data_IF_430100655713
#
_entry.id   IF_430100655713
#
_cell.length_a   1.000
_cell.length_b   1.000
_cell.length_c   1.000
_cell.angle_alpha   90.00
_cell.angle_beta   90.00
_cell.angle_gamma   90.00
#
_symmetry.space_group_name_H-M   'P 1'
#
loop_
_entity.id
_entity.type
_entity.pdbx_description
1 polymer ?
#
# COMPACT_ATOMS: atom_id res chain seq x y z
N UNK A 1 -10.35 -5.77 -8.38
CA UNK A 1 -10.57 -4.28 -8.34
C UNK A 1 -10.21 -3.39 -9.90
N UNK A 2 -10.60 -2.27 -10.25
CA UNK A 2 -10.15 -1.61 -11.19
C UNK A 2 -9.34 -0.58 -11.02
N UNK A 3 -8.26 -0.28 -11.59
CA UNK A 3 -7.42 0.18 -12.05
C UNK A 3 -6.97 0.79 -13.33
N UNK A 4 -6.19 2.10 -13.02
CA UNK A 4 -5.09 2.60 -14.16
C UNK A 4 -3.51 2.98 -14.09
N UNK A 5 -2.86 2.55 -14.44
CA UNK A 5 -1.68 3.30 -14.12
C UNK A 5 -1.12 4.59 -14.62
N UNK A 6 -0.23 5.48 -14.74
CA UNK A 6 -0.18 6.26 -15.42
C UNK A 6 1.80 7.29 -15.35
N UNK A 7 2.14 7.50 -16.41
CA UNK A 7 3.38 7.93 -16.23
C UNK A 7 3.18 9.45 -16.81
N UNK A 8 3.99 10.87 -15.95
CA UNK A 8 4.18 11.97 -16.34
C UNK A 8 6.04 11.63 -17.06
N UNK A 9 5.24 11.60 -18.31
CA UNK A 9 6.35 11.57 -19.11
C UNK A 9 7.78 13.06 -19.00
N UNK A 10 7.32 13.80 -18.64
CA UNK A 10 7.87 15.04 -18.62
C UNK A 10 8.99 14.93 -17.00
N UNK A 11 8.07 14.57 -15.84
CA UNK A 11 9.43 14.13 -14.75
C UNK A 11 9.52 12.69 -14.35
N UNK A 12 9.07 12.05 -14.83
CA UNK A 12 8.93 10.61 -14.54
C UNK A 12 8.16 9.55 -13.48
N UNK A 13 7.29 10.61 -13.08
CA UNK A 13 6.57 10.56 -11.86
C UNK A 13 5.16 9.59 -12.08
N UNK A 14 5.34 8.16 -11.27
CA UNK A 14 4.46 7.23 -11.86
C UNK A 14 3.08 7.27 -11.09
N UNK A 15 1.77 6.92 -11.38
CA UNK A 15 0.49 7.20 -10.27
C UNK A 15 0.11 6.02 -10.79
N UNK A 16 -0.84 5.86 -10.18
CA UNK A 16 -2.32 4.41 -9.89
C UNK A 16 -3.63 5.24 -9.28
N UNK A 17 -4.31 5.03 -10.14
CA UNK A 17 -5.90 5.38 -10.42
C UNK A 17 -6.52 4.13 -9.46
N UNK A 18 -7.62 4.14 -8.86
CA UNK A 18 -8.00 2.59 -8.56
C UNK A 18 -9.19 3.24 -8.15
N UNK A 19 -10.45 2.04 -8.01
CA UNK A 19 -11.83 2.54 -8.26
C UNK A 19 -11.76 2.77 -6.79
N UNK A 20 -13.72 3.45 -6.39
CA UNK A 20 -13.82 3.89 -5.05
C UNK A 20 -13.73 2.97 -4.19
N UNK A 21 -13.47 3.31 -2.95
CA UNK A 21 -13.22 2.27 -1.58
C UNK A 21 -11.41 2.20 -1.77
N UNK A 22 -10.88 2.11 -2.93
CA UNK A 22 -9.39 1.86 -2.91
C UNK A 22 -8.45 2.82 -3.56
N UNK A 23 -9.00 4.30 -3.07
CA UNK A 23 -8.33 5.32 -3.26
C UNK A 23 -6.53 5.61 -2.62
N UNK A 24 -6.59 5.08 -1.58
CA UNK A 24 -5.70 4.89 -0.22
C UNK A 24 -4.48 3.98 -1.40
N UNK A 25 -4.60 3.29 -2.07
CA UNK A 25 -4.08 1.91 -2.38
C UNK A 25 -3.31 3.19 -3.46
N UNK A 26 -4.24 3.85 -4.55
CA UNK A 26 -3.68 4.16 -5.38
C UNK A 26 -2.38 5.71 -4.99
N UNK A 27 -2.58 5.82 -3.60
CA UNK A 27 -2.05 6.77 -2.99
C UNK A 27 -0.15 6.09 -2.73
N UNK A 28 -0.61 4.98 -2.61
CA UNK A 28 0.56 4.44 -1.32
C UNK A 28 1.31 3.57 -2.80
N UNK A 29 1.03 3.26 -3.77
CA UNK A 29 1.72 2.94 -5.05
C UNK A 29 2.71 3.38 -5.65
N UNK A 30 2.09 5.04 -5.62
CA UNK A 30 2.33 6.39 -5.84
C UNK A 30 3.18 6.87 -4.73
N UNK A 31 3.28 7.27 -4.02
CA UNK A 31 4.03 8.24 -2.80
C UNK A 31 5.03 6.78 -2.17
N UNK A 32 4.43 5.66 -1.76
CA UNK A 32 5.67 4.91 -0.79
C UNK A 32 6.61 3.81 -1.77
N UNK A 33 5.18 2.83 -2.46
CA UNK A 33 6.11 2.36 -3.28
C UNK A 33 7.06 3.06 -4.76
N UNK A 34 6.13 4.00 -5.55
CA UNK A 34 6.59 4.69 -5.98
C UNK A 34 7.41 3.70 -7.57
N UNK A 35 8.63 3.80 -7.90
CA UNK A 35 9.60 3.08 -9.07
C UNK A 35 10.55 2.00 -8.40
N UNK A 36 10.49 2.31 -7.20
CA UNK A 36 11.24 0.89 -6.19
C UNK A 36 10.71 -0.14 -6.70
N UNK A 37 11.43 -1.22 -7.30
CA UNK A 37 11.24 -2.03 -7.80
C UNK A 37 11.62 -3.52 -6.75
N UNK A 38 12.78 -2.86 -6.10
CA UNK A 38 13.55 -3.36 -4.72
C UNK A 38 11.92 -3.66 -3.91
N UNK A 39 11.46 -2.57 -3.45
CA UNK A 39 10.16 -3.06 -2.41
C UNK A 39 9.34 -3.66 -3.00
N UNK A 40 9.14 -3.41 -3.90
CA UNK A 40 7.81 -4.19 -5.08
C UNK A 40 8.41 -5.84 -4.89
N UNK A 41 9.74 -6.23 -5.43
CA UNK A 41 9.92 -7.74 -5.02
C UNK A 41 9.87 -8.19 -3.91
N UNK A 42 10.25 -7.26 -2.64
CA UNK A 42 10.15 -7.68 -1.36
C UNK A 42 8.78 -8.24 -0.88
N UNK A 43 8.08 -7.29 -1.32
CA UNK A 43 6.21 -7.50 -1.05
C UNK A 43 6.24 -8.85 -1.58
N UNK A 44 6.29 -9.10 -2.72
CA UNK A 44 5.86 -10.41 -3.69
C UNK A 44 6.39 -11.26 -3.04
N UNK A 45 7.74 -11.27 -2.50
CA UNK A 45 8.20 -12.50 -1.75
C UNK A 45 7.51 -12.55 -0.36
N UNK A 46 7.29 -11.84 0.37
CA UNK A 46 6.69 -11.65 1.69
C UNK A 46 5.19 -12.42 1.48
N UNK A 47 4.40 -12.04 0.66
CA UNK A 47 3.05 -12.44 0.00
C UNK A 47 2.94 -13.73 -0.39
N UNK A 48 4.16 -14.47 -1.11
CA UNK A 48 4.66 -15.87 -1.73
C UNK A 48 4.92 -16.40 -0.06
N UNK A 49 5.56 -15.55 1.16
CA UNK A 49 5.89 -16.54 2.20
C UNK A 49 4.36 -16.71 2.94
N UNK A 50 3.42 -15.65 2.84
CA UNK A 50 2.28 -15.32 3.40
C UNK A 50 1.48 -16.42 3.49
N UNK A 51 1.56 -16.66 1.66
CA UNK A 51 0.22 -17.95 1.02
C UNK A 51 0.74 -19.13 1.20
N UNK A 52 2.38 -19.61 1.85
CA UNK A 52 2.88 -20.92 1.93
C UNK A 52 2.72 -21.15 3.40
N UNK A 53 1.85 -20.36 4.53
CA UNK A 53 2.31 -20.18 5.52
C UNK A 53 3.26 -19.81 6.75
N UNK A 54 4.29 -20.11 5.83
CA UNK A 54 5.62 -19.40 6.50
C UNK A 54 5.44 -18.54 7.30
N UNK A 55 4.74 -17.24 6.80
CA UNK A 55 4.55 -16.04 7.67
C UNK A 55 2.85 -16.08 7.72
N UNK A 56 2.44 -15.45 9.08
CA UNK A 56 1.16 -15.20 9.11
C UNK A 56 0.57 -13.57 8.87
N UNK A 57 1.62 -13.02 8.58
CA UNK A 57 1.68 -11.29 8.57
C UNK A 57 2.91 -10.51 8.28
N UNK A 58 2.54 -9.83 7.42
CA UNK A 58 3.60 -8.80 7.24
C UNK A 58 2.74 -7.38 6.96
N UNK A 59 3.88 -6.55 8.04
CA UNK A 59 3.27 -5.11 7.92
C UNK A 59 4.34 -4.07 7.57
N UNK A 60 4.69 -3.12 6.80
CA UNK A 60 5.71 -2.12 6.30
C UNK A 60 5.17 -0.64 6.75
N UNK A 61 5.95 -0.16 7.44
CA UNK A 61 5.46 1.24 8.10
C UNK A 61 6.09 2.06 7.32
N UNK A 62 5.47 2.33 6.07
CA UNK A 62 5.90 4.14 5.39
C UNK A 62 5.89 5.13 6.18
N UNK A 63 6.02 6.46 5.25
CA UNK A 63 6.14 7.59 5.54
C UNK A 63 4.96 8.41 6.16
N UNK A 64 4.17 8.27 5.20
CA UNK A 64 2.84 8.90 5.43
C UNK A 64 1.63 7.54 5.58
N UNK A 65 2.28 6.11 4.89
CA UNK A 65 0.94 5.43 4.60
C UNK A 65 1.72 4.28 5.25
N UNK A 66 1.03 3.00 6.06
CA UNK A 66 1.51 1.73 6.30
C UNK A 66 0.68 0.47 5.71
N UNK A 67 1.39 -0.08 5.47
CA UNK A 67 0.84 -1.50 4.24
C UNK A 67 0.89 -2.58 5.22
N UNK A 68 -0.36 -3.26 5.38
CA UNK A 68 -0.73 -4.13 6.47
C UNK A 68 -1.16 -5.63 5.51
N UNK A 69 0.03 -6.84 5.50
CA UNK A 69 -0.68 -7.81 4.92
C UNK A 69 -1.11 -9.33 5.61
N UNK A 70 -2.20 -9.72 5.52
CA UNK A 70 -2.27 -11.14 6.17
C UNK A 70 -2.41 -12.24 5.47
N UNK A 71 -3.10 -13.35 5.71
CA UNK A 71 -3.28 -14.45 4.39
C UNK A 71 -4.59 -13.86 3.77
N UNK A 72 -5.48 -13.07 4.19
CA UNK A 72 -6.76 -13.11 3.64
C UNK A 72 -6.97 -11.79 2.74
N UNK A 73 -6.45 -10.45 3.57
CA UNK A 73 -6.55 -9.44 3.09
C UNK A 73 -5.19 -8.69 3.21
N UNK A 74 -5.25 -7.56 2.32
CA UNK A 74 -4.41 -6.20 2.62
C UNK A 74 -5.16 -4.88 2.80
N UNK A 75 -4.42 -4.50 3.80
CA UNK A 75 -5.27 -2.82 4.34
C UNK A 75 -3.73 -2.01 4.20
N UNK A 76 -4.13 -0.79 3.64
CA UNK A 76 -3.61 0.52 4.07
C UNK A 76 -4.10 0.95 4.55
N UNK A 77 -3.56 2.13 5.18
CA UNK A 77 -3.88 2.93 6.14
C UNK A 77 -3.01 4.18 6.25
N UNK A 78 -3.54 5.52 6.63
CA UNK A 78 -2.27 6.52 7.54
C UNK A 78 -1.60 6.16 8.66
N UNK A 79 -0.05 6.51 8.68
CA UNK A 79 0.76 5.96 9.76
C UNK A 79 0.60 7.19 10.38
N UNK A 80 0.26 6.78 11.49
CA UNK A 80 0.47 7.56 12.95
C UNK A 80 1.65 7.51 13.52
N UNK A 81 2.46 8.98 12.80
CA UNK A 81 3.61 9.44 13.65
C UNK A 81 3.31 9.70 15.01
N UNK A 82 3.68 8.85 15.94
CA UNK A 82 3.52 8.54 17.34
C UNK A 82 4.96 10.04 17.13
N UNK A 83 4.99 11.35 17.15
CA UNK A 83 5.92 12.47 18.06
C UNK A 83 6.52 11.77 19.43
N UNK A 84 7.22 11.65 19.82
CA UNK A 84 7.73 11.40 21.31
C UNK A 84 7.16 12.26 21.96
N UNK A 85 6.15 12.74 22.60
CA UNK A 85 5.76 13.46 23.84
C UNK A 85 5.08 12.91 24.63
N UNK A 86 5.17 12.14 25.74
CA UNK A 86 4.59 11.93 26.99
C UNK A 86 3.89 13.25 27.67
N UNK A 87 2.23 13.24 26.88
CA UNK A 87 1.36 13.89 27.65
C UNK A 87 0.07 13.87 27.58
N UNK A 88 -0.68 12.65 27.89
CA UNK A 88 -2.36 12.76 28.29
C UNK A 88 -2.85 13.47 27.11
N UNK A 89 -4.07 12.86 26.40
CA UNK A 89 -5.18 13.28 25.87
C UNK A 89 -5.57 12.00 25.28
N UNK A 90 -6.11 11.26 26.51
CA UNK A 90 -7.93 11.42 26.42
C UNK A 90 -8.63 11.61 24.92
N UNK A 91 -9.37 11.00 24.17
CA UNK A 91 -10.44 10.71 23.30
C UNK A 91 -9.80 11.50 22.28
N UNK A 92 -8.72 11.02 21.47
CA UNK A 92 -8.27 11.69 19.76
C UNK A 92 -9.67 10.67 19.05
N UNK A 93 -10.64 11.08 19.20
CA UNK A 93 -11.94 11.35 17.97
C UNK A 93 -11.33 10.31 16.52
N UNK A 94 -11.28 9.19 16.62
CA UNK A 94 -11.92 8.20 15.57
C UNK A 94 -11.69 9.17 14.09
N UNK A 95 -10.71 9.52 13.29
CA UNK A 95 -10.38 9.82 12.38
C UNK A 95 -10.40 8.60 11.30
N UNK A 96 -11.02 7.66 11.33
CA UNK A 96 -11.65 6.63 10.90
C UNK A 96 -12.58 7.26 9.69
N UNK A 97 -12.51 8.32 8.78
CA UNK A 97 -13.01 8.36 7.60
C UNK A 97 -12.97 7.29 6.51
N UNK A 98 -13.71 6.36 6.23
CA UNK A 98 -13.18 5.58 5.07
C UNK A 98 -12.61 5.52 3.88
N UNK A 99 -11.93 6.87 3.93
CA UNK A 99 -11.28 7.32 2.50
C UNK A 99 -9.84 7.52 3.30
N UNK A 100 -9.48 7.28 4.72
CA UNK A 100 -7.87 7.12 5.29
C UNK A 100 -7.57 5.88 5.45
N UNK A 101 -8.29 5.07 4.72
CA UNK A 101 -8.29 3.22 4.82
C UNK A 101 -8.49 2.37 3.28
N UNK A 102 -7.80 1.61 2.84
CA UNK A 102 -8.55 0.94 1.77
C UNK A 102 -8.30 -0.56 2.09
N UNK A 103 -8.80 -1.49 1.91
CA UNK A 103 -8.95 -2.95 1.74
C UNK A 103 -8.85 -3.52 0.14
N UNK A 104 -8.07 -4.84 0.09
CA UNK A 104 -8.15 -5.61 -0.83
C UNK A 104 -8.19 -6.83 -0.38
N UNK A 105 -8.68 -8.09 -1.38
CA UNK A 105 -8.22 -9.28 -1.38
C UNK A 105 -6.30 -9.62 -1.57
N UNK A 106 -5.92 -10.64 -0.93
CA UNK A 106 -4.66 -10.88 -0.77
C UNK A 106 -4.23 -11.00 -2.37
N UNK A 107 -4.95 -11.91 -3.44
CA UNK A 107 -4.89 -12.10 -4.35
C UNK A 107 -5.12 -10.96 -5.40
N UNK A 108 -6.13 -10.02 -5.36
CA UNK A 108 -5.85 -8.97 -6.04
C UNK A 108 -4.72 -7.92 -5.62
N UNK A 109 -4.35 -7.77 -4.62
CA UNK A 109 -3.07 -7.19 -4.26
C UNK A 109 -1.97 -7.46 -4.98
N UNK A 110 -1.88 -8.75 -4.88
CA UNK A 110 -0.83 -9.18 -5.87
C UNK A 110 -0.38 -8.82 -7.27
N UNK A 111 -1.36 -9.30 -7.87
CA UNK A 111 -2.06 -8.85 -9.42
C UNK A 111 -1.88 -7.64 -10.19
N UNK A 112 -2.18 -6.59 -8.83
CA UNK A 112 -1.76 -5.19 -8.85
C UNK A 112 -0.50 -4.86 -9.20
N UNK A 113 0.33 -5.44 -8.09
CA UNK A 113 1.21 -5.12 -7.17
C UNK A 113 2.38 -6.09 -9.02
N UNK A 114 1.94 -7.01 -9.47
CA UNK A 114 2.78 -7.88 -10.84
C UNK A 114 2.42 -6.89 -11.95
N UNK A 115 1.66 -6.13 -11.86
CA UNK A 115 1.04 -5.20 -13.20
C UNK A 115 1.65 -3.64 -12.64
N UNK A 116 1.56 -3.51 -11.88
CA UNK A 116 2.98 -2.47 -11.67
C UNK A 116 3.97 -2.27 -11.84
N UNK A 117 4.63 -3.33 -11.52
CA UNK A 117 6.01 -4.21 -11.51
C UNK A 117 6.01 -4.04 -12.92
N UNK A 118 5.48 -4.45 -13.45
CA UNK A 118 5.18 -4.88 -15.30
C UNK A 118 5.65 -3.22 -15.96
N UNK A 119 4.62 -2.37 -15.57
CA UNK A 119 4.67 -0.76 -15.85
C UNK A 119 5.20 -0.22 -15.95
N UNK A 120 6.37 -0.33 -14.66
CA UNK A 120 7.53 0.44 -14.36
C UNK A 120 9.00 0.06 -14.85
N UNK A 121 8.78 -1.38 -15.64
CA UNK A 121 9.66 -1.86 -16.10
C UNK A 121 9.33 -1.21 -17.51
N UNK A 122 8.12 -1.75 -18.04
CA UNK A 122 8.21 -0.86 -19.56
C UNK A 122 8.51 0.62 -19.24
N UNK A 123 9.28 0.73 -20.52
CA UNK A 123 9.60 2.37 -20.53
C UNK A 123 9.25 3.02 -21.65
#
# INVERSE_FOLDING_TARGET
MEYQFRRNRLEGTVFAEFSMDHEVLGRWFAEELGDDKSKAIHILTQIALIKSGTLNHMRDVGGELTIDIDSEQVRVFASVIDFEEEHLLEDSMSLYNAESESYCGLEDFESVLESWLAFINDK
#
